data_IF_457723148532
#
_entry.id   IF_457723148532
#
_cell.length_a   1.000
_cell.length_b   1.000
_cell.length_c   1.000
_cell.angle_alpha   90.00
_cell.angle_beta   90.00
_cell.angle_gamma   90.00
#
_symmetry.space_group_name_H-M   'P 1'
#
loop_
_entity.id
_entity.type
_entity.pdbx_description
1 polymer ?
#
# COMPACT_ATOMS: atom_id res chain seq x y z
N UNK A 1 1.94 5.96 -9.53
CA UNK A 1 2.14 5.17 -8.28
C UNK A 1 1.62 5.05 -6.79
N UNK A 2 1.27 3.73 -6.53
CA UNK A 2 0.73 3.82 -5.53
C UNK A 2 1.29 4.05 -3.97
N UNK A 3 0.52 4.30 -3.27
CA UNK A 3 0.89 4.57 -1.90
C UNK A 3 -0.36 4.56 -1.06
N UNK A 4 0.24 4.94 0.54
CA UNK A 4 -0.92 4.73 1.47
C UNK A 4 -2.03 5.89 1.07
N UNK A 5 -1.85 6.67 0.72
CA UNK A 5 -3.15 7.90 0.64
C UNK A 5 -4.08 7.38 -0.44
N UNK A 6 -3.72 6.56 -1.74
CA UNK A 6 -4.49 6.43 -2.97
C UNK A 6 -4.76 4.99 -2.84
N UNK A 7 -4.02 3.80 -2.18
CA UNK A 7 -4.71 2.45 -2.24
C UNK A 7 -5.58 2.46 -2.26
N UNK A 8 -6.16 2.64 -0.80
CA UNK A 8 -7.91 2.17 -0.90
C UNK A 8 -8.42 2.45 -2.49
N UNK A 9 -8.63 3.53 -2.29
CA UNK A 9 -9.20 4.10 -3.09
C UNK A 9 -9.24 3.59 -4.99
N UNK A 10 -8.04 2.79 -4.81
CA UNK A 10 -7.73 1.97 -6.39
C UNK A 10 -8.01 0.67 -5.92
N UNK A 11 -8.15 0.07 -4.67
CA UNK A 11 -8.68 -0.94 -4.46
C UNK A 11 -9.59 -1.42 -4.28
N UNK A 12 -11.20 -0.33 -3.96
CA UNK A 12 -12.01 0.03 -3.88
C UNK A 12 -12.74 -0.36 -5.26
N UNK A 13 -12.19 0.51 -6.96
CA UNK A 13 -12.47 0.75 -7.62
C UNK A 13 -12.06 -0.12 -8.81
N UNK A 14 -11.22 -1.32 -8.42
CA UNK A 14 -10.81 -2.20 -9.35
C UNK A 14 -11.68 -3.95 -8.73
N UNK A 15 -12.84 -4.19 -9.29
CA UNK A 15 -13.46 -5.42 -9.00
C UNK A 15 -12.44 -6.08 -9.68
N UNK A 16 -12.22 -7.66 -8.91
CA UNK A 16 -11.31 -8.77 -9.15
C UNK A 16 -9.89 -8.28 -9.31
N UNK A 17 -9.48 -7.20 -8.49
CA UNK A 17 -7.92 -7.11 -8.20
C UNK A 17 -7.18 -8.09 -7.33
N UNK A 18 -6.30 -8.39 -8.00
CA UNK A 18 -5.79 -9.79 -7.39
C UNK A 18 -4.41 -9.75 -6.63
N UNK A 19 -3.90 -8.61 -6.92
CA UNK A 19 -2.42 -8.17 -6.43
C UNK A 19 -2.39 -6.89 -6.81
N UNK A 20 -1.03 -5.99 -6.56
CA UNK A 20 -0.21 -4.93 -6.63
C UNK A 20 0.92 -5.35 -6.06
N UNK A 21 1.86 -4.54 -7.13
CA UNK A 21 3.57 -4.45 -7.06
C UNK A 21 3.54 -3.14 -6.29
N UNK A 22 4.21 -2.36 -5.41
CA UNK A 22 4.27 -1.15 -4.66
C UNK A 22 5.73 -1.22 -4.19
N UNK A 23 7.11 -0.11 -4.90
CA UNK A 23 8.14 -0.53 -3.93
C UNK A 23 8.37 1.29 -4.03
N UNK A 24 8.71 1.69 -4.68
CA UNK A 24 9.40 3.09 -4.22
C UNK A 24 8.53 3.69 -3.10
N UNK A 25 7.25 4.00 -3.10
CA UNK A 25 6.63 4.69 -1.65
C UNK A 25 6.73 3.43 -0.57
N UNK A 26 6.64 2.36 -0.60
CA UNK A 26 6.81 1.44 0.17
C UNK A 26 8.10 1.42 1.08
N UNK A 27 9.33 1.49 -0.12
CA UNK A 27 10.36 2.12 0.88
C UNK A 27 10.30 3.29 1.57
N UNK A 28 10.18 4.39 0.90
CA UNK A 28 10.46 6.01 1.65
C UNK A 28 9.57 5.60 3.47
N UNK A 29 8.45 5.02 2.80
CA UNK A 29 7.53 4.90 3.92
C UNK A 29 8.33 4.54 5.04
N UNK A 30 8.88 2.81 5.09
CA UNK A 30 10.04 2.25 5.63
C UNK A 30 10.80 2.79 6.27
N UNK A 31 11.29 3.95 5.58
CA UNK A 31 12.90 4.69 6.75
C UNK A 31 12.41 5.46 7.82
N UNK A 32 10.95 5.71 7.74
CA UNK A 32 10.83 6.55 8.93
C UNK A 32 9.50 5.84 9.88
N UNK A 33 9.27 4.89 9.05
CA UNK A 33 7.93 4.34 10.16
C UNK A 33 8.69 2.57 10.59
N UNK A 34 9.93 2.27 9.76
CA UNK A 34 10.26 0.68 9.78
C UNK A 34 9.59 0.00 9.15
N UNK A 35 9.79 -1.38 8.22
CA UNK A 35 9.94 -2.44 7.06
C UNK A 35 8.11 -2.85 7.71
N UNK A 36 8.43 -3.38 8.96
CA UNK A 36 6.90 -4.26 9.32
C UNK A 36 5.74 -3.16 9.75
N UNK A 37 6.21 -2.07 10.02
CA UNK A 37 4.83 -1.16 10.50
C UNK A 37 4.32 -0.99 8.98
N UNK A 38 5.40 -0.31 8.25
CA UNK A 38 4.89 -0.40 6.80
C UNK A 38 4.04 -0.89 5.82
N UNK A 39 4.63 -2.28 6.14
CA UNK A 39 3.61 -3.60 5.36
C UNK A 39 2.17 -3.62 5.65
N UNK A 40 1.93 -3.74 7.73
CA UNK A 40 1.09 -3.38 7.90
C UNK A 40 -0.29 -2.43 7.46
N UNK A 41 0.35 -1.36 7.24
CA UNK A 41 -0.44 -0.06 7.31
C UNK A 41 -0.93 -0.34 5.59
N UNK A 42 -0.19 -0.97 5.10
CA UNK A 42 -0.35 -0.82 3.49
C UNK A 42 -1.49 -1.93 3.35
N UNK A 43 -1.08 -3.42 4.05
CA UNK A 43 -1.78 -4.20 4.03
C UNK A 43 -3.68 -3.76 3.96
N UNK A 44 -3.42 -2.57 5.53
CA UNK A 44 -4.84 -1.92 5.97
C UNK A 44 -5.75 -1.25 5.12
N UNK A 45 -4.73 -0.89 3.63
CA UNK A 45 -5.18 -0.59 2.75
C UNK A 45 -6.52 -1.19 1.99
N UNK A 46 -5.76 -2.53 1.87
CA UNK A 46 -7.00 -3.71 1.19
C UNK A 46 -7.47 -4.83 1.68
N UNK A 47 -8.35 -3.97 3.00
CA UNK A 47 -8.92 -4.76 4.13
C UNK A 47 -9.96 -4.55 4.24
#
# INVERSE_FOLDING_TARGET
DLDLQNLKYFSENIPGLLEVSIGHALICDAVYLGLENTVQLYKRQLT
#
